data_IF_472083395147
#
_entry.id   IF_472083395147
#
_cell.length_a   1.000
_cell.length_b   1.000
_cell.length_c   1.000
_cell.angle_alpha   90.00
_cell.angle_beta   90.00
_cell.angle_gamma   90.00
#
_symmetry.space_group_name_H-M   'P 1'
#
loop_
_entity.id
_entity.type
_entity.pdbx_description
1 polymer ?
#
# COMPACT_ATOMS: atom_id res chain seq x y z
N UNK A 1 8.15 -10.60 -17.77
CA UNK A 1 6.60 -10.39 -16.89
C UNK A 1 6.27 -8.93 -17.19
N UNK A 2 5.28 -8.52 -17.12
CA UNK A 2 4.38 -7.44 -17.50
C UNK A 2 4.39 -6.89 -15.73
N UNK A 3 4.95 -5.28 -15.97
CA UNK A 3 4.83 -4.64 -14.50
C UNK A 3 3.61 -4.43 -14.16
N UNK A 4 3.16 -5.12 -12.69
CA UNK A 4 1.90 -4.94 -12.55
C UNK A 4 1.69 -3.63 -11.65
N UNK A 5 0.89 -3.11 -11.32
CA UNK A 5 0.25 -2.08 -10.40
C UNK A 5 -0.17 -2.30 -9.04
N UNK A 6 0.07 -1.96 -8.18
CA UNK A 6 0.10 -2.49 -7.04
C UNK A 6 -0.98 -1.12 -5.79
N UNK A 7 -1.65 -0.85 -5.20
CA UNK A 7 -1.57 -0.50 -3.84
C UNK A 7 -1.44 -1.05 -2.85
N UNK A 8 -0.17 -0.44 -2.34
CA UNK A 8 -0.36 -1.22 -0.91
C UNK A 8 -0.77 -0.24 0.18
N UNK A 9 -1.54 -1.06 1.50
CA UNK A 9 -1.62 -0.53 2.66
C UNK A 9 -0.50 -0.11 3.30
N UNK A 10 -0.94 1.44 3.97
CA UNK A 10 0.15 2.20 5.23
C UNK A 10 0.62 1.20 6.00
N UNK A 11 0.08 0.02 6.52
CA UNK A 11 0.40 -0.98 7.50
C UNK A 11 1.57 -1.55 6.77
N UNK A 12 1.58 -2.21 5.90
CA UNK A 12 2.23 -3.01 5.25
C UNK A 12 3.70 -2.26 4.75
N UNK A 13 3.55 -1.16 4.81
CA UNK A 13 5.22 -0.37 4.44
C UNK A 13 5.82 0.88 5.78
N UNK A 14 4.94 -0.40 6.51
CA UNK A 14 5.22 0.22 8.17
C UNK A 14 6.18 -0.97 8.90
N UNK A 15 4.97 -2.11 8.70
CA UNK A 15 5.77 -3.02 8.46
C UNK A 15 6.90 -3.71 8.15
N UNK A 16 7.36 -3.34 7.14
CA UNK A 16 8.49 -3.41 6.25
C UNK A 16 9.06 -2.60 6.48
N UNK A 17 9.25 -1.82 7.24
CA UNK A 17 10.30 -0.56 7.74
C UNK A 17 10.44 -1.07 9.43
N UNK A 18 9.57 -1.71 10.24
CA UNK A 18 9.77 -2.18 11.40
C UNK A 18 10.74 -3.53 11.08
N UNK A 19 10.52 -4.10 10.41
CA UNK A 19 11.35 -5.28 10.22
C UNK A 19 11.41 -5.82 8.56
N UNK A 20 12.91 -5.82 8.38
CA UNK A 20 13.27 -6.54 7.02
C UNK A 20 13.01 -7.79 6.42
N UNK A 21 12.48 -8.79 7.70
CA UNK A 21 11.70 -9.83 7.67
C UNK A 21 10.14 -10.18 7.55
N UNK A 22 9.89 -11.52 6.71
CA UNK A 22 8.43 -11.55 6.61
C UNK A 22 8.06 -11.02 5.35
N UNK A 23 6.27 -11.03 5.71
CA UNK A 23 5.33 -11.26 4.03
C UNK A 23 5.96 -9.83 3.28
N UNK A 24 5.47 -9.16 4.65
CA UNK A 24 5.79 -7.28 4.00
C UNK A 24 6.66 -6.63 3.38
N UNK A 25 7.95 -7.02 4.11
CA UNK A 25 8.94 -6.54 3.98
C UNK A 25 9.65 -7.24 2.25
N UNK A 26 9.00 -8.51 2.25
CA UNK A 26 9.04 -9.39 1.24
C UNK A 26 8.20 -8.30 -0.34
N UNK A 27 7.37 -8.01 0.29
CA UNK A 27 6.53 -7.26 -0.90
C UNK A 27 6.72 -5.96 -1.42
N UNK A 28 6.94 -5.30 -0.63
CA UNK A 28 7.73 -3.95 -0.54
C UNK A 28 8.52 -4.08 -1.49
N UNK A 29 9.79 -4.89 -1.01
CA UNK A 29 11.16 -4.86 -2.14
C UNK A 29 10.00 -5.47 -3.74
N UNK A 30 10.09 -6.58 -3.61
CA UNK A 30 9.58 -6.81 -4.61
C UNK A 30 8.71 -5.94 -5.78
N UNK A 31 7.90 -4.94 -5.17
CA UNK A 31 7.05 -3.87 -5.55
C UNK A 31 7.72 -2.96 -6.33
N UNK A 32 9.15 -2.56 -5.03
CA UNK A 32 9.65 -1.53 -5.56
C UNK A 32 10.70 -1.88 -6.90
N UNK A 33 11.08 -2.84 -6.92
CA UNK A 33 12.30 -3.70 -7.54
C UNK A 33 11.20 -4.36 -9.44
N UNK A 34 10.44 -4.66 -9.17
CA UNK A 34 10.02 -5.29 -10.10
C UNK A 34 8.57 -4.88 -10.88
N UNK A 35 7.49 -4.05 -9.83
CA UNK A 35 6.12 -4.00 -10.12
C UNK A 35 5.98 -2.30 -10.11
N UNK A 36 4.89 -1.64 -10.15
CA UNK A 36 4.55 0.08 -10.02
C UNK A 36 3.77 0.07 -8.92
N UNK A 37 4.40 1.02 -7.96
CA UNK A 37 3.63 1.18 -6.75
C UNK A 37 2.44 2.11 -7.35
N UNK A 38 1.71 2.21 -6.71
CA UNK A 38 0.08 3.22 -7.11
C UNK A 38 0.24 4.18 -5.61
N UNK A 39 0.32 5.46 -5.53
CA UNK A 39 -0.25 6.74 -5.16
C UNK A 39 -1.70 7.71 -4.78
N UNK A 40 -2.21 7.94 -4.10
CA UNK A 40 -3.21 8.81 -4.57
C UNK A 40 -2.25 10.14 -3.40
N UNK A 41 -2.62 11.39 -3.58
CA UNK A 41 -2.20 12.27 -2.21
C UNK A 41 -2.47 11.57 -1.03
N UNK A 42 -3.88 11.18 -0.72
CA UNK A 42 -4.66 10.64 0.46
C UNK A 42 -3.70 9.49 1.16
N UNK A 43 -3.28 8.87 -0.02
CA UNK A 43 -2.83 6.88 0.51
C UNK A 43 -1.72 7.58 0.69
N UNK A 44 -0.93 8.14 0.48
CA UNK A 44 0.22 8.87 0.63
C UNK A 44 0.70 9.55 2.21
N UNK A 45 -0.11 10.65 1.96
CA UNK A 45 -0.23 11.16 3.59
C UNK A 45 -0.64 10.48 4.37
N UNK A 46 -1.53 9.52 4.42
CA UNK A 46 -1.52 8.52 5.35
C UNK A 46 -0.68 7.93 5.73
N UNK A 47 -0.01 7.24 4.92
CA UNK A 47 1.73 6.53 5.06
C UNK A 47 2.38 7.76 5.84
N UNK A 48 2.43 8.79 5.18
CA UNK A 48 3.40 9.51 6.23
C UNK A 48 2.92 10.02 7.17
N UNK A 49 2.00 10.57 7.82
CA UNK A 49 1.24 10.69 8.96
C UNK A 49 1.31 9.70 9.95
N UNK A 50 1.10 8.40 9.82
CA UNK A 50 1.30 7.37 10.69
C UNK A 50 2.61 6.62 10.86
N UNK A 51 3.49 6.86 9.70
CA UNK A 51 5.07 6.79 9.74
C UNK A 51 5.79 7.21 10.50
N UNK A 52 5.18 8.68 10.85
CA UNK A 52 5.89 10.23 11.66
C UNK A 52 5.26 9.31 13.64
N UNK A 53 4.30 8.91 13.61
CA UNK A 53 4.01 8.27 15.00
C UNK A 53 4.81 8.45 16.24
N UNK A 54 4.96 8.85 16.75
CA UNK A 54 6.12 8.74 17.97
C UNK A 54 6.15 7.40 18.79
N UNK A 55 5.35 5.84 18.74
CA UNK A 55 5.39 4.66 18.79
C UNK A 55 6.83 4.60 18.49
N UNK A 56 7.30 5.25 17.35
CA UNK A 56 7.87 4.40 15.99
C UNK A 56 9.05 4.59 15.86
N UNK A 57 9.57 6.15 17.10
CA UNK A 57 10.74 7.12 17.07
C UNK A 57 12.18 6.02 17.97
N UNK A 58 12.16 4.97 18.55
CA UNK A 58 12.58 4.18 18.48
C UNK A 58 13.26 3.12 17.77
N UNK A 59 12.39 3.09 16.56
CA UNK A 59 12.87 1.87 15.49
C UNK A 59 12.95 2.58 14.11
N UNK A 60 12.40 3.58 13.92
CA UNK A 60 12.74 3.76 12.06
C UNK A 60 13.02 5.76 12.62
N UNK A 61 14.66 5.61 12.40
CA UNK A 61 15.24 6.98 12.48
C UNK A 61 14.37 8.06 11.90
N UNK A 62 14.57 9.21 11.65
CA UNK A 62 13.98 10.16 11.15
C UNK A 62 14.41 10.35 9.52
N UNK A 63 15.54 10.27 9.60
CA UNK A 63 16.41 9.92 8.22
C UNK A 63 15.80 8.83 7.03
N UNK A 64 15.94 7.83 8.08
CA UNK A 64 15.30 6.38 7.19
C UNK A 64 13.56 6.94 6.84
N UNK A 65 13.03 7.54 7.58
CA UNK A 65 11.52 7.83 7.30
C UNK A 65 11.75 8.57 6.19
N UNK A 66 12.32 9.80 6.00
CA UNK A 66 12.64 10.59 4.92
C UNK A 66 13.09 9.80 3.94
N UNK A 67 13.83 9.02 3.96
CA UNK A 67 14.75 8.02 2.76
C UNK A 67 13.41 7.26 2.24
N UNK A 68 12.48 6.48 3.20
CA UNK A 68 11.82 5.61 2.74
C UNK A 68 10.16 6.55 2.05
N UNK A 69 9.91 7.46 2.17
CA UNK A 69 9.09 8.46 1.50
C UNK A 69 9.56 9.49 -0.05
N UNK A 70 10.33 9.46 0.03
CA UNK A 70 11.27 9.89 -1.10
C UNK A 70 11.50 9.21 -1.93
N UNK A 71 11.68 7.54 -1.47
CA UNK A 71 11.98 6.59 -2.53
C UNK A 71 10.60 6.29 -3.11
N UNK A 72 9.58 5.80 -2.12
CA UNK A 72 7.99 5.40 -2.26
C UNK A 72 7.64 7.05 -3.36
N UNK A 73 7.76 7.94 -3.17
CA UNK A 73 7.47 8.94 -4.19
C UNK A 73 7.91 9.22 -5.23
N UNK A 74 9.17 8.95 -5.61
CA UNK A 74 10.20 8.98 -6.90
C UNK A 74 9.71 7.66 -7.61
N UNK A 75 9.24 6.57 -6.89
CA UNK A 75 8.87 5.15 -7.89
C UNK A 75 7.82 5.18 -8.29
N UNK A 76 6.58 6.14 -7.85
CA UNK A 76 5.11 5.63 -7.87
C UNK A 76 4.38 5.90 -9.02
N UNK A 77 3.43 5.48 -9.54
CA UNK A 77 2.36 6.05 -10.20
C UNK A 77 1.63 7.04 -9.30
N UNK A 78 1.41 8.30 -9.93
CA UNK A 78 -0.05 9.24 -9.01
C UNK A 78 -1.11 8.79 -9.79
N UNK A 79 -2.21 8.94 -8.77
CA UNK A 79 -3.51 8.67 -9.25
C UNK A 79 -4.36 9.92 -8.65
N UNK A 80 -5.05 11.01 -9.40
CA UNK A 80 -5.98 11.41 -8.63
C UNK A 80 -7.52 10.84 -8.46
N UNK A 81 -7.87 10.57 -7.15
CA UNK A 81 -8.98 10.12 -6.80
C UNK A 81 -9.81 11.38 -6.12
N UNK A 82 -11.41 11.06 -6.60
CA UNK A 82 -12.54 12.14 -6.56
C UNK A 82 -12.65 11.98 -5.23
N UNK A 83 -13.99 12.10 -4.42
CA UNK A 83 -15.02 11.86 -3.56
C UNK A 83 -15.29 10.07 -3.61
N UNK A 84 -14.43 9.40 -3.05
CA UNK A 84 -14.81 7.81 -3.13
C UNK A 84 -16.47 7.59 -2.62
N UNK A 85 -17.10 6.56 -3.24
CA UNK A 85 -17.62 5.86 -3.40
C UNK A 85 -17.49 4.82 -1.74
N UNK A 86 -18.85 4.82 -1.23
CA UNK A 86 -18.86 3.56 -0.26
C UNK A 86 -18.60 2.29 -0.09
N UNK A 87 -17.21 1.77 -0.61
CA UNK A 87 -16.75 0.44 -0.69
C UNK A 87 -16.39 -0.15 0.43
N UNK A 88 -15.65 0.42 1.65
CA UNK A 88 -15.57 -0.84 2.90
C UNK A 88 -16.36 0.23 4.03
N UNK A 89 -16.40 -1.15 5.28
CA UNK A 89 -17.30 -0.27 6.62
C UNK A 89 -16.25 0.91 7.46
N UNK A 90 -15.51 0.67 7.13
CA UNK A 90 -14.61 2.20 7.50
C UNK A 90 -14.27 2.92 6.23
N UNK A 91 -14.81 4.23 6.38
CA UNK A 91 -14.92 5.19 5.33
C UNK A 91 -13.42 5.86 5.15
N UNK A 92 -12.65 5.50 5.86
CA UNK A 92 -11.04 6.32 6.04
C UNK A 92 -10.83 4.94 4.60
N UNK A 93 -10.80 3.89 4.69
CA UNK A 93 -10.13 2.75 4.15
C UNK A 93 -10.71 2.77 2.33
N UNK A 94 -11.74 3.44 2.00
CA UNK A 94 -12.11 3.43 0.92
C UNK A 94 -11.08 4.34 -0.08
N UNK A 95 -10.25 5.05 0.23
CA UNK A 95 -9.07 5.75 -0.45
C UNK A 95 -8.19 4.95 -1.05
N UNK A 96 -8.30 3.93 -0.58
CA UNK A 96 -7.53 3.08 -0.90
C UNK A 96 -7.77 2.09 -2.45
N UNK A 97 -9.13 1.68 -2.14
CA UNK A 97 -10.09 1.27 -3.06
C UNK A 97 -10.27 2.03 -4.19
N UNK A 98 -10.51 3.15 -4.13
CA UNK A 98 -10.65 4.49 -4.94
C UNK A 98 -9.28 4.53 -5.67
N UNK A 99 -8.57 4.48 -5.08
CA UNK A 99 -7.00 4.89 -5.41
C UNK A 99 -6.80 3.45 -6.80
N UNK A 100 -7.01 2.45 -6.25
CA UNK A 100 -6.70 1.22 -6.95
C UNK A 100 -7.61 1.11 -8.39
N UNK A 101 -8.89 1.29 -7.97
CA UNK A 101 -10.00 1.42 -8.69
C UNK A 101 -9.57 2.77 -10.18
N UNK A 102 -9.44 3.40 -9.98
CA UNK A 102 -8.84 5.00 -10.62
C UNK A 102 -7.71 4.28 -11.48
N UNK A 103 -6.58 3.91 -10.95
CA UNK A 103 -5.01 3.37 -11.30
C UNK A 103 -5.53 1.95 -12.10
N UNK A 104 -6.67 1.56 -11.91
CA UNK A 104 -7.00 0.09 -12.59
C UNK A 104 -5.57 -0.67 -12.44
N UNK A 105 -5.40 -0.66 -10.88
CA UNK A 105 -4.89 -1.57 -10.28
C UNK A 105 -4.75 -2.91 -10.17
N UNK A 106 -3.76 -3.51 -10.84
CA UNK A 106 -3.96 -5.46 -10.02
C UNK A 106 -4.58 -5.89 -8.84
N UNK A 107 -3.76 -5.40 -7.48
CA UNK A 107 -4.29 -5.85 -6.67
C UNK A 107 -4.28 -4.46 -5.92
N UNK A 108 -5.21 -4.68 -4.14
CA UNK A 108 -4.88 -4.18 -3.74
C UNK A 108 -4.64 -4.70 -2.34
N UNK A 109 -3.43 -4.92 -1.69
CA UNK A 109 -2.68 -5.42 -0.85
C UNK A 109 -2.99 -5.22 0.44
N UNK A 110 -3.13 -5.71 1.63
CA UNK A 110 -3.94 -4.92 2.82
C UNK A 110 -3.09 -5.69 3.77
N UNK A 111 -2.98 -6.04 5.30
CA UNK A 111 -3.06 -6.49 6.40
C UNK A 111 -4.90 -6.31 7.46
N UNK A 112 -5.45 -5.41 6.86
CA UNK A 112 -6.62 -4.76 7.35
C UNK A 112 -7.83 -5.65 6.76
N UNK A 113 -8.60 -6.30 8.35
CA UNK A 113 -9.51 -7.34 7.85
C UNK A 113 -10.84 -6.12 6.89
N UNK A 114 -11.36 -4.87 7.71
CA UNK A 114 -11.96 -4.15 6.57
C UNK A 114 -11.74 -3.55 5.56
N UNK A 115 -10.74 -4.08 4.86
CA UNK A 115 -10.26 -4.36 3.38
C UNK A 115 -10.74 -5.10 2.75
N UNK A 116 -9.99 -6.49 3.74
CA UNK A 116 -10.33 -7.57 3.14
C UNK A 116 -11.40 -8.59 2.75
N UNK A 117 -12.24 -8.02 3.97
CA UNK A 117 -13.68 -8.05 3.93
C UNK A 117 -14.61 -7.35 2.67
N UNK A 118 -14.03 -6.54 2.66
CA UNK A 118 -14.96 -5.27 1.19
C UNK A 118 -15.44 -6.43 0.77
N UNK A 119 -16.67 -5.56 0.55
CA UNK A 119 -17.45 -6.32 -0.89
C UNK A 119 -16.86 -6.54 -2.22
N UNK A 120 -17.01 -7.67 -3.02
CA UNK A 120 -15.87 -8.00 -4.08
C UNK A 120 -16.55 -6.85 -5.41
N UNK A 121 -15.68 -6.45 -5.75
CA UNK A 121 -15.08 -5.62 -6.81
C UNK A 121 -14.39 -6.28 -8.59
N UNK A 122 -15.38 -5.93 -9.31
CA UNK A 122 -15.38 -6.69 -10.45
C UNK A 122 -13.64 -6.99 -10.88
N UNK A 123 -12.81 -5.26 -10.98
CA UNK A 123 -12.10 -4.96 -11.45
C UNK A 123 -10.91 -4.66 -10.38
N UNK A 124 -11.12 -5.15 -8.96
CA UNK A 124 -9.98 -5.18 -8.17
C UNK A 124 -10.05 -6.52 -7.37
N UNK A 125 -8.76 -6.82 -6.96
CA UNK A 125 -8.61 -7.86 -6.19
C UNK A 125 -7.93 -7.65 -4.59
N UNK A 126 -8.68 -7.32 -4.07
CA UNK A 126 -7.87 -7.10 -2.38
C UNK A 126 -7.21 -8.62 -1.95
N UNK A 127 -6.45 -8.13 -1.36
CA UNK A 127 -5.51 -9.58 -1.01
C UNK A 127 -4.33 -9.35 -0.13
N UNK A 128 -4.32 -10.73 0.92
CA UNK A 128 -3.26 -9.91 1.99
C UNK A 128 -1.93 -9.97 1.03
N UNK A 129 -0.92 -9.47 2.17
CA UNK A 129 0.86 -9.73 1.73
C UNK A 129 0.73 -11.02 1.65
N UNK A 130 0.49 -12.28 2.22
CA UNK A 130 0.75 -13.44 1.90
C UNK A 130 0.27 -14.23 0.38
N UNK A 131 -0.91 -13.86 0.33
CA UNK A 131 -1.48 -13.83 -1.13
C UNK A 131 -0.39 -13.44 -2.02
N UNK A 132 -0.50 -12.05 -1.75
CA UNK A 132 0.35 -11.09 -3.01
C UNK A 132 2.07 -11.80 -2.99
N UNK A 133 2.57 -12.47 -2.21
CA UNK A 133 3.66 -12.85 -2.55
C UNK A 133 3.01 -14.56 -3.14
N UNK A 134 1.83 -14.50 -3.11
CA UNK A 134 2.02 -16.39 -3.84
C UNK A 134 1.34 -15.84 -5.52
N UNK A 135 0.96 -14.93 -5.71
CA UNK A 135 0.22 -14.94 -7.13
C UNK A 135 1.63 -13.93 -7.93
N UNK A 136 2.53 -13.43 -7.27
CA UNK A 136 3.67 -12.79 -7.50
C UNK A 136 4.79 -13.81 -7.45
N UNK A 137 4.71 -15.14 -7.38
CA UNK A 137 5.70 -16.15 -7.57
C UNK A 137 7.00 -15.85 -6.48
N UNK A 138 6.45 -15.92 -5.13
CA UNK A 138 7.66 -14.95 -4.44
C UNK A 138 7.76 -15.76 -2.93
#
# INVERSE_FOLDING_TARGET
MTSLKLVIDTNLFISAALSSQGAPAKLVREALAHHRLVFSQPTFDELRTRLYRPKFDRYISLELRESLLHDLNASAVWVDIGESAVYCRDRDDDKFIETALKAQAHYLVSGDNDLLEAAPLPSLSIISAQQALAVLGI
#
